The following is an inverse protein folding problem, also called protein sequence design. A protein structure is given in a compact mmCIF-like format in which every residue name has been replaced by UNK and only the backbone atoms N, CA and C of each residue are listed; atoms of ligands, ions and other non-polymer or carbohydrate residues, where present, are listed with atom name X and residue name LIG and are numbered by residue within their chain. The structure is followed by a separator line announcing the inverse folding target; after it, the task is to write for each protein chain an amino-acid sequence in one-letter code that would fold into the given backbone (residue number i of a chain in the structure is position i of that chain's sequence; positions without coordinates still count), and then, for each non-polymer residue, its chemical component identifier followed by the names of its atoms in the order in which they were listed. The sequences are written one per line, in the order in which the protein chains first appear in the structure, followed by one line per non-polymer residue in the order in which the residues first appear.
data_IF_302508332368
#
_entry.id   IF_302508332368
#
_cell.length_a   1.000
_cell.length_b   1.000
_cell.length_c   1.000
_cell.angle_alpha   90.00
_cell.angle_beta   90.00
_cell.angle_gamma   90.00
#
_symmetry.space_group_name_H-M   'P 1'
#
loop_
_entity.id
_entity.type
_entity.pdbx_description
1 polymer ?
#
# COMPACT_ATOMS: atom_id res chain seq x y z
N UNK A 1 -12.69 12.04 -15.59
CA UNK A 1 -12.63 11.34 -16.79
C UNK A 1 -11.04 11.27 -17.24
N UNK A 2 -9.96 10.41 -17.43
CA UNK A 2 -9.25 10.99 -17.86
C UNK A 2 -8.82 9.33 -19.23
N UNK A 3 -7.92 10.53 -19.98
CA UNK A 3 -7.85 9.03 -21.84
C UNK A 3 -6.61 8.30 -21.03
N UNK A 4 -6.68 7.19 -20.80
CA UNK A 4 -5.10 5.97 -20.70
C UNK A 4 -4.89 5.12 -21.77
N UNK A 5 -4.13 4.28 -22.35
CA UNK A 5 -3.83 3.83 -23.30
C UNK A 5 -3.89 2.28 -22.69
N UNK A 6 -4.25 1.30 -22.85
CA UNK A 6 -3.92 -0.09 -22.42
C UNK A 6 -3.69 -1.03 -23.01
N UNK A 7 -2.80 -1.40 -23.67
CA UNK A 7 -2.11 -2.85 -24.55
C UNK A 7 -2.78 -2.36 -26.12
N UNK A 8 -2.57 -0.92 -26.38
CA UNK A 8 -2.85 -0.38 -27.57
C UNK A 8 -3.92 0.11 -27.82
N UNK A 9 -4.94 -0.10 -26.87
CA UNK A 9 -6.35 0.33 -26.74
C UNK A 9 -6.93 1.78 -25.67
N UNK A 10 -7.44 2.57 -26.22
CA UNK A 10 -7.81 3.83 -25.48
C UNK A 10 -8.79 3.73 -24.73
N UNK A 11 -8.76 4.21 -23.44
CA UNK A 11 -10.10 4.25 -22.68
C UNK A 11 -10.19 4.93 -21.75
N UNK A 12 -11.34 6.05 -21.44
CA UNK A 12 -11.84 6.48 -20.96
C UNK A 12 -12.28 6.65 -19.09
N UNK A 13 -11.13 6.63 -18.68
CA UNK A 13 -11.37 5.90 -16.97
C UNK A 13 -11.62 6.99 -16.15
N UNK A 14 -12.76 6.82 -15.71
CA UNK A 14 -13.30 7.67 -14.83
C UNK A 14 -12.41 7.57 -13.43
N UNK A 15 -12.29 9.14 -12.58
CA UNK A 15 -11.90 9.21 -11.50
C UNK A 15 -12.80 9.90 -10.54
N UNK A 16 -13.00 9.52 -9.30
CA UNK A 16 -13.45 10.05 -7.91
C UNK A 16 -12.59 10.90 -7.52
N UNK A 17 -13.03 12.05 -6.76
CA UNK A 17 -12.73 12.72 -5.82
C UNK A 17 -11.87 11.81 -4.94
N UNK A 18 -10.80 12.05 -4.30
CA UNK A 18 -10.40 11.06 -3.33
C UNK A 18 -10.37 11.21 -1.35
N UNK A 19 -11.32 10.56 -0.76
CA UNK A 19 -11.37 11.04 0.73
C UNK A 19 -9.99 11.60 1.25
N UNK A 20 -9.94 12.61 1.80
CA UNK A 20 -9.05 13.29 2.58
C UNK A 20 -8.29 12.49 3.58
N UNK A 21 -9.42 11.10 4.21
CA UNK A 21 -8.85 11.15 5.33
C UNK A 21 -9.54 11.93 6.63
N UNK A 22 -9.64 11.36 7.67
CA UNK A 22 -10.20 11.61 8.62
C UNK A 22 -9.34 12.03 9.81
N UNK A 23 -9.72 13.10 10.65
CA UNK A 23 -8.47 13.27 11.63
C UNK A 23 -8.87 12.35 12.61
N UNK A 24 -7.76 12.64 13.83
CA UNK A 24 -8.19 12.05 15.14
C UNK A 24 -8.87 12.06 15.86
N UNK A 25 -9.97 13.31 15.57
CA UNK A 25 -10.58 13.51 16.15
C UNK A 25 -12.03 12.81 15.93
N UNK A 26 -12.08 12.80 14.24
CA UNK A 26 -12.87 12.47 13.80
C UNK A 26 -13.32 10.35 13.92
N UNK A 27 -11.99 10.12 13.48
CA UNK A 27 -11.65 8.45 14.11
C UNK A 27 -11.76 8.08 15.57
N UNK A 28 -11.82 8.98 16.70
CA UNK A 28 -11.78 8.85 17.76
C UNK A 28 -13.34 8.72 18.24
N UNK A 29 -14.54 9.47 17.40
CA UNK A 29 -15.75 10.13 17.54
C UNK A 29 -16.08 8.59 17.08
N UNK A 30 -15.88 8.43 15.74
CA UNK A 30 -16.28 7.26 15.20
C UNK A 30 -16.45 6.01 16.24
N UNK A 31 -15.06 5.66 16.43
CA UNK A 31 -14.82 4.26 17.94
C UNK A 31 -16.02 4.53 18.78
N UNK A 32 -16.33 5.88 19.77
CA UNK A 32 -17.35 5.70 20.67
C UNK A 32 -18.08 5.42 19.69
N UNK A 33 -18.80 5.41 18.67
CA UNK A 33 -20.29 5.33 18.72
C UNK A 33 -20.00 3.96 18.31
N UNK A 34 -19.10 3.15 18.08
CA UNK A 34 -19.29 1.91 17.76
C UNK A 34 -19.42 1.61 19.25
N UNK A 35 -18.41 1.62 19.79
CA UNK A 35 -18.22 0.90 21.38
C UNK A 35 -19.77 1.05 22.11
N UNK A 36 -20.44 2.14 21.30
CA UNK A 36 -21.88 2.72 21.73
C UNK A 36 -22.87 1.85 21.24
N UNK A 37 -22.97 1.49 19.58
CA UNK A 37 -23.47 0.49 19.22
C UNK A 37 -22.70 -0.22 17.94
N UNK A 38 -22.69 -1.66 18.28
CA UNK A 38 -21.64 -2.13 17.37
C UNK A 38 -22.38 -2.42 15.90
N UNK A 39 -23.65 -2.11 15.83
CA UNK A 39 -24.65 -2.22 14.33
C UNK A 39 -24.51 -0.72 13.71
N UNK A 40 -23.75 -0.03 14.25
CA UNK A 40 -23.92 1.66 13.74
C UNK A 40 -23.67 2.27 12.50
N UNK A 41 -22.75 0.65 11.75
CA UNK A 41 -22.33 0.74 10.59
C UNK A 41 -21.25 0.05 10.18
N UNK A 42 -21.39 -0.70 8.96
CA UNK A 42 -19.91 -1.68 9.10
C UNK A 42 -18.88 -0.84 8.20
N UNK A 43 -19.31 0.09 7.04
CA UNK A 43 -18.59 1.41 6.54
C UNK A 43 -17.68 2.23 7.65
N UNK A 44 -18.12 2.60 9.17
CA UNK A 44 -17.48 3.34 9.94
C UNK A 44 -16.56 2.90 10.24
N UNK A 45 -16.52 1.06 10.79
CA UNK A 45 -15.69 0.32 10.96
C UNK A 45 -14.31 -0.05 10.37
N UNK A 46 -13.99 -0.02 8.52
CA UNK A 46 -12.98 0.38 7.83
C UNK A 46 -12.45 1.70 8.37
N UNK A 47 -13.19 2.21 8.58
CA UNK A 47 -12.34 3.93 9.19
C UNK A 47 -11.35 3.83 9.95
N UNK A 48 -11.64 2.87 11.19
CA UNK A 48 -11.11 2.76 12.18
C UNK A 48 -10.12 2.13 12.05
N UNK A 49 -9.81 1.03 10.98
CA UNK A 49 -8.68 0.08 10.52
C UNK A 49 -7.52 1.25 10.59
N UNK A 50 -7.21 2.36 10.80
CA UNK A 50 -6.18 3.07 10.53
C UNK A 50 -5.94 3.57 9.04
N UNK A 51 -6.48 3.24 7.88
CA UNK A 51 -6.06 3.64 6.70
C UNK A 51 -6.74 4.80 6.33
N UNK A 52 -7.76 4.95 7.10
CA UNK A 52 -8.65 6.28 6.34
C UNK A 52 -7.62 7.39 7.14
N UNK A 53 -6.48 7.62 8.37
CA UNK A 53 -6.07 8.65 8.88
C UNK A 53 -5.98 9.37 7.82
N UNK A 54 -6.54 11.02 8.02
CA UNK A 54 -5.34 11.94 7.31
C UNK A 54 -4.30 12.12 8.15
N UNK A 55 -3.27 12.11 6.51
CA UNK A 55 -1.93 12.05 6.72
C UNK A 55 -1.46 13.55 7.99
N UNK A 56 -1.09 12.93 9.10
CA UNK A 56 -0.47 13.94 9.78
C UNK A 56 0.98 13.85 10.01
N UNK A 57 1.90 14.95 9.63
CA UNK A 57 3.24 14.87 10.11
C UNK A 57 3.75 14.81 11.75
N UNK A 58 3.79 13.57 11.76
CA UNK A 58 4.25 13.27 13.18
C UNK A 58 4.32 13.68 14.57
N UNK A 59 3.39 14.04 14.82
CA UNK A 59 3.47 15.27 16.14
C UNK A 59 3.95 13.62 17.47
N UNK A 60 3.12 12.43 17.29
CA UNK A 60 2.80 11.61 18.57
C UNK A 60 4.13 10.37 18.71
N UNK A 61 4.83 10.38 17.58
CA UNK A 61 5.54 8.88 17.77
C UNK A 61 7.09 9.54 18.58
N UNK A 62 7.38 8.68 19.23
CA UNK A 62 8.62 8.93 20.18
C UNK A 62 9.60 7.81 19.28
N UNK A 63 10.67 8.07 19.70
CA UNK A 63 11.87 7.50 18.92
C UNK A 63 12.14 6.20 19.37
N UNK A 64 12.16 5.31 18.66
CA UNK A 64 12.32 3.60 19.24
C UNK A 64 14.27 3.49 19.21
N UNK A 65 14.37 3.32 20.60
CA UNK A 65 16.33 2.67 20.80
C UNK A 65 16.32 2.26 20.04
N UNK A 66 17.57 2.90 19.00
CA UNK A 66 18.59 1.70 18.03
C UNK A 66 17.64 1.97 16.37
N UNK A 67 16.98 3.00 16.23
CA UNK A 67 16.31 2.90 15.40
C UNK A 67 16.16 4.56 14.52
N UNK A 68 17.23 4.66 13.64
CA UNK A 68 16.79 6.26 12.60
C UNK A 68 15.49 6.06 12.31
N UNK A 69 15.39 7.18 12.09
CA UNK A 69 13.79 7.45 11.13
C UNK A 69 14.04 8.60 10.61
N UNK A 70 13.96 8.09 8.66
CA UNK A 70 14.15 9.51 7.92
C UNK A 70 12.60 9.68 7.40
N UNK A 71 11.85 10.79 7.88
CA UNK A 71 10.54 10.83 7.58
C UNK A 71 10.78 11.94 6.59
N UNK A 72 9.66 11.39 5.69
CA UNK A 72 9.34 12.45 4.63
C UNK A 72 9.88 12.60 3.34
N UNK A 73 10.88 11.44 3.18
CA UNK A 73 12.06 11.24 2.04
C UNK A 73 11.29 11.16 0.67
N UNK A 74 12.15 12.31 0.03
CA UNK A 74 11.54 12.44 -1.32
C UNK A 74 12.63 11.47 -2.30
N UNK A 75 11.76 11.12 -3.18
CA UNK A 75 12.08 10.29 -4.48
C UNK A 75 11.15 10.74 -5.97
N UNK A 76 11.69 10.88 -6.70
CA UNK A 76 10.97 11.75 -8.13
C UNK A 76 11.27 10.27 -8.92
N UNK A 77 10.29 10.52 -9.52
CA UNK A 77 9.86 8.97 -10.41
C UNK A 77 10.30 9.71 -11.71
N UNK A 78 10.38 8.49 -13.02
CA UNK A 78 11.21 8.85 -13.96
C UNK A 78 10.01 9.58 -14.61
N UNK A 79 8.60 9.74 -14.11
CA UNK A 79 7.48 11.01 -14.94
C UNK A 79 7.81 12.35 -14.29
N UNK A 80 8.41 12.65 -13.62
CA UNK A 80 8.92 13.65 -12.79
C UNK A 80 7.89 13.74 -11.46
N UNK A 81 6.58 12.81 -11.23
CA UNK A 81 6.16 12.74 -9.78
C UNK A 81 7.13 12.34 -8.69
N UNK A 82 6.81 13.39 -7.95
CA UNK A 82 7.52 12.88 -6.17
C UNK A 82 6.78 12.27 -5.70
N UNK A 83 7.23 11.08 -4.92
CA UNK A 83 6.39 10.22 -3.81
C UNK A 83 7.49 10.38 -2.58
N UNK A 84 6.65 9.92 -1.36
CA UNK A 84 7.33 10.03 -0.24
C UNK A 84 7.50 8.70 0.62
N UNK A 85 8.70 8.35 1.17
CA UNK A 85 8.61 7.58 2.26
C UNK A 85 9.09 7.52 3.46
N UNK A 86 9.27 6.96 4.51
CA UNK A 86 9.64 7.20 5.54
C UNK A 86 10.38 5.71 5.71
N UNK A 87 11.75 6.21 6.29
CA UNK A 87 13.20 5.37 5.99
C UNK A 87 13.48 4.86 7.12
N UNK A 88 13.30 3.59 8.21
CA UNK A 88 13.59 3.36 9.01
C UNK A 88 15.10 2.65 8.58
N UNK A 89 15.90 2.45 9.92
CA UNK A 89 17.25 1.99 9.53
C UNK A 89 17.92 1.69 11.19
N UNK A 90 18.29 0.71 11.52
CA UNK A 90 19.43 0.30 12.24
C UNK A 90 20.38 1.77 12.59
N UNK A 91 20.30 2.48 13.98
CA UNK A 91 21.05 3.41 14.29
C UNK A 91 22.85 3.16 14.45
N UNK A 92 22.92 1.95 14.72
CA UNK A 92 24.57 1.78 14.93
C UNK A 92 25.11 0.46 14.41
N UNK A 93 24.43 0.34 13.15
CA UNK A 93 25.18 -0.78 12.20
C UNK A 93 26.29 -0.33 11.67
N UNK A 94 27.53 -0.36 11.93
CA UNK A 94 29.13 0.10 10.74
C UNK A 94 28.96 -0.15 9.30
N UNK A 95 28.24 -1.12 8.79
CA UNK A 95 27.75 -1.90 7.69
C UNK A 95 26.13 -1.66 6.96
N UNK A 96 26.43 -1.31 5.61
CA UNK A 96 25.25 -1.13 5.03
C UNK A 96 24.24 -2.67 5.08
N UNK A 97 23.08 -1.98 4.88
CA UNK A 97 21.80 -3.21 5.13
C UNK A 97 21.02 -3.22 4.24
N UNK A 98 20.37 -4.81 3.51
CA UNK A 98 19.19 -4.09 3.09
C UNK A 98 18.21 -3.85 3.18
N UNK A 99 16.80 -3.71 2.33
CA UNK A 99 15.86 -2.83 2.87
C UNK A 99 14.71 -3.47 2.67
N UNK A 100 13.41 -3.59 3.47
CA UNK A 100 11.96 -4.06 3.08
C UNK A 100 11.17 -2.86 2.47
N UNK A 101 11.13 -2.58 1.19
CA UNK A 101 10.02 -1.74 0.63
C UNK A 101 8.66 -2.15 1.02
N UNK A 102 7.62 -1.01 1.43
CA UNK A 102 6.47 -1.58 1.18
C UNK A 102 5.66 -0.43 0.84
N UNK A 103 4.65 -0.83 -0.27
CA UNK A 103 3.91 0.21 -1.34
C UNK A 103 2.69 -0.60 -0.68
N UNK A 104 2.05 0.23 -0.19
CA UNK A 104 0.96 0.75 0.13
C UNK A 104 -0.23 1.39 0.08
N UNK A 105 -1.34 0.91 -0.16
CA UNK A 105 -2.30 1.96 -0.98
C UNK A 105 -2.95 2.62 0.62
N UNK A 106 -2.55 2.20 1.78
CA UNK A 106 -2.92 2.82 3.13
C UNK A 106 -2.30 4.01 3.39
N UNK A 107 -1.03 4.38 2.60
CA UNK A 107 0.09 5.42 2.75
C UNK A 107 1.30 4.50 3.74
N UNK A 108 2.45 5.51 4.17
CA UNK A 108 3.13 4.91 4.74
C UNK A 108 3.13 5.35 6.73
N UNK A 109 1.97 5.99 6.94
CA UNK A 109 1.84 6.49 8.26
C UNK A 109 1.82 5.11 9.09
N UNK A 110 2.14 4.93 10.30
CA UNK A 110 1.71 3.94 11.13
C UNK A 110 0.38 4.39 11.14
N UNK A 111 0.02 2.82 11.55
CA UNK A 111 -1.63 2.90 12.08
C UNK A 111 -1.88 2.93 13.36
N UNK A 112 -2.30 4.34 13.18
CA UNK A 112 -2.59 5.13 14.87
C UNK A 112 -3.64 4.22 15.16
N UNK A 113 -4.05 3.78 16.57
CA UNK A 113 -4.12 2.73 17.55
C UNK A 113 -4.14 1.61 16.81
N UNK A 114 -3.58 0.87 18.04
CA UNK A 114 -3.09 -1.04 18.12
C UNK A 114 -4.57 -1.16 18.31
N UNK A 115 -5.48 -1.16 18.21
CA UNK A 115 -7.18 -0.95 18.67
C UNK A 115 -7.26 -2.12 17.03
N UNK A 116 -6.69 -1.35 16.01
CA UNK A 116 -7.34 -2.23 15.02
C UNK A 116 -6.23 -4.04 14.83
N UNK A 117 -5.25 -3.46 15.50
CA UNK A 117 -4.69 -4.99 15.50
C UNK A 117 -5.09 -5.98 16.28
N UNK A 118 -5.80 -5.51 17.50
CA UNK A 118 -6.25 -6.38 18.50
C UNK A 118 -7.78 -6.30 18.11
N UNK A 119 -8.38 -5.74 17.23
CA UNK A 119 -9.19 -6.92 16.71
C UNK A 119 -8.77 -7.77 15.58
N UNK A 120 -7.75 -7.97 15.19
CA UNK A 120 -7.01 -8.88 14.38
C UNK A 120 -6.74 -10.37 15.08
N UNK A 121 -6.86 -10.04 16.46
CA UNK A 121 -6.27 -11.01 17.45
C UNK A 121 -4.79 -10.99 17.87
N UNK A 122 -4.13 -9.59 17.04
CA UNK A 122 -2.78 -9.26 17.85
C UNK A 122 -2.46 -8.68 19.00
N UNK A 123 -1.98 -9.83 20.08
CA UNK A 123 -1.17 -9.27 21.16
C UNK A 123 -1.01 -7.80 21.47
N UNK A 124 -1.38 -7.20 22.59
CA UNK A 124 -1.10 -6.09 22.80
C UNK A 124 0.56 -6.09 23.48
N UNK A 125 1.05 -5.05 22.76
CA UNK A 125 2.58 -4.96 22.65
C UNK A 125 3.92 -5.86 22.58
N UNK A 126 3.04 -5.93 21.19
CA UNK A 126 3.75 -7.42 20.06
C UNK A 126 4.48 -6.66 19.14
N UNK A 127 3.75 -5.76 18.42
CA UNK A 127 4.27 -4.13 17.51
C UNK A 127 4.64 -3.05 18.04
N UNK A 128 5.52 -2.56 17.55
CA UNK A 128 6.11 -0.90 17.92
C UNK A 128 5.22 -0.12 17.39
N UNK A 129 5.40 0.94 17.98
CA UNK A 129 4.43 2.38 17.69
C UNK A 129 4.73 2.55 15.52
N UNK A 130 5.71 2.18 15.28
CA UNK A 130 5.87 2.68 14.03
C UNK A 130 5.02 1.04 12.88
N UNK A 131 4.86 0.24 13.52
CA UNK A 131 4.12 -0.62 12.63
C UNK A 131 2.55 -0.14 11.89
N UNK A 132 2.81 -0.59 10.55
CA UNK A 132 1.56 -0.31 10.26
C UNK A 132 0.50 -1.79 9.49
N UNK A 133 -0.38 -0.82 9.35
CA UNK A 133 -1.36 -2.31 8.44
C UNK A 133 -0.89 -3.08 8.06
N UNK A 134 -0.62 -4.40 7.67
CA UNK A 134 -0.31 -5.22 6.91
C UNK A 134 1.37 -5.15 6.20
N UNK A 135 2.07 -4.61 6.86
CA UNK A 135 2.91 -4.18 6.40
C UNK A 135 4.40 -4.80 7.63
N UNK A 136 5.30 -4.95 7.33
CA UNK A 136 6.39 -5.16 8.04
C UNK A 136 6.73 -4.54 9.35
N UNK A 137 6.82 -4.54 10.52
CA UNK A 137 7.24 -3.62 12.12
C UNK A 137 8.66 -3.40 11.91
N UNK A 138 8.95 -1.84 11.57
CA UNK A 138 10.01 -1.38 11.57
C UNK A 138 10.75 -1.55 12.64
N UNK A 139 10.08 -1.10 13.97
CA UNK A 139 10.81 -2.08 15.12
C UNK A 139 11.47 -3.14 15.44
N UNK A 140 10.62 -3.72 14.81
CA UNK A 140 11.11 -5.13 14.83
C UNK A 140 12.36 -5.20 14.00
N UNK A 141 12.50 -4.99 12.12
CA UNK A 141 13.16 -5.52 11.09
C UNK A 141 14.72 -4.64 11.52
N UNK A 142 14.28 -3.17 11.72
CA UNK A 142 16.22 -2.57 11.96
C UNK A 142 16.66 -3.31 13.12
N UNK A 143 16.09 -3.83 14.47
CA UNK A 143 16.73 -4.63 15.28
C UNK A 143 17.69 -5.82 14.73
N UNK A 144 16.77 -6.64 13.26
CA UNK A 144 17.47 -7.78 13.02
C UNK A 144 18.47 -7.09 11.76
N UNK A 145 18.92 -5.92 11.54
CA UNK A 145 19.99 -5.44 10.50
C UNK A 145 19.06 -5.60 9.02
N UNK A 146 17.81 -5.06 9.26
CA UNK A 146 16.96 -4.74 7.79
C UNK A 146 16.80 -2.98 7.74
N UNK A 147 16.59 -3.00 6.97
CA UNK A 147 16.24 -1.25 6.69
C UNK A 147 14.64 -1.55 6.41
N UNK A 148 13.88 -0.68 6.40
CA UNK A 148 12.03 -0.80 6.14
C UNK A 148 11.82 0.73 5.49
N UNK A 149 11.55 0.69 4.42
CA UNK A 149 10.83 1.97 3.81
C UNK A 149 9.56 2.26 3.27
N UNK A 150 8.68 2.30 4.24
CA UNK A 150 7.00 2.82 3.88
C UNK A 150 6.81 3.73 2.97
N UNK A 151 6.34 3.68 2.08
CA UNK A 151 5.85 4.45 0.78
C UNK A 151 4.49 4.65 1.16
N UNK A 152 4.66 6.06 0.81
CA UNK A 152 2.93 6.52 -0.40
C UNK A 152 3.20 6.76 -1.43
N UNK A 153 2.65 5.51 -1.83
CA UNK A 153 2.33 5.76 -3.26
C UNK A 153 1.75 6.44 -3.97
N UNK A 154 1.93 6.89 -5.47
CA UNK A 154 1.60 8.06 -5.85
C UNK A 154 -0.03 8.36 -5.75
N UNK A 155 -0.62 9.86 -5.42
CA UNK A 155 -1.30 10.28 -4.83
C UNK A 155 -1.88 10.07 -3.78
N UNK A 156 -1.40 9.25 -3.02
CA UNK A 156 -1.78 8.51 -1.48
C UNK A 156 -0.80 9.25 -0.43
N UNK A 157 -1.54 9.78 0.63
CA UNK A 157 -0.66 10.67 1.98
C UNK A 157 -0.31 11.79 1.12
N UNK A 158 1.23 11.87 1.28
CA UNK A 158 1.85 13.13 1.14
C UNK A 158 2.23 12.79 -0.32
N UNK A 159 2.47 11.75 -0.93
CA UNK A 159 2.97 12.11 -2.44
C UNK A 159 1.83 12.38 -3.93
N UNK A 160 2.40 13.13 -4.66
CA UNK A 160 2.00 13.60 -6.20
C UNK A 160 1.21 12.74 -6.55
N UNK A 161 -0.13 13.10 -7.47
CA UNK A 161 -0.57 12.23 -8.45
C UNK A 161 -1.96 12.47 -8.56
N UNK A 162 -2.15 11.36 -8.87
CA UNK A 162 -3.92 10.55 -8.89
C UNK A 162 -3.58 8.96 -8.52
N UNK A 163 -4.06 8.26 -8.05
CA UNK A 163 -3.54 6.74 -7.22
C UNK A 163 -4.69 5.96 -9.19
N UNK A 164 -3.69 5.17 -9.13
CA UNK A 164 -3.85 4.16 -10.38
C UNK A 164 -4.48 2.83 -9.49
N UNK A 165 -5.20 2.18 -9.03
CA UNK A 165 -5.00 0.67 -8.55
C UNK A 165 -4.82 0.13 -8.79
N UNK A 166 -3.78 -0.86 -8.36
CA UNK A 166 -2.52 -2.13 -8.64
C UNK A 166 -3.00 -2.29 -10.46
N UNK A 167 -2.11 -1.54 -11.29
CA UNK A 167 -1.75 -1.82 -12.95
C UNK A 167 -0.71 -1.62 -12.68
N UNK A 168 -0.59 -1.39 -13.90
CA UNK A 168 1.11 -1.08 -15.21
C UNK A 168 2.00 0.45 -13.90
N UNK A 169 1.00 1.43 -13.57
CA UNK A 169 1.48 2.69 -13.01
C UNK A 169 2.24 2.35 -12.30
N UNK A 170 1.50 1.71 -10.89
CA UNK A 170 1.88 1.25 -9.27
C UNK A 170 3.19 0.22 -9.38
N UNK A 171 3.42 -0.73 -10.58
CA UNK A 171 4.30 -1.18 -11.12
C UNK A 171 5.74 -0.67 -11.41
N UNK A 172 5.39 0.68 -12.46
CA UNK A 172 6.25 1.29 -12.85
C UNK A 172 7.42 2.02 -11.38
N UNK A 173 6.28 2.74 -11.24
CA UNK A 173 6.55 4.07 -9.67
C UNK A 173 7.32 3.11 -8.58
N UNK A 174 7.23 1.45 -8.17
CA UNK A 174 7.77 0.79 -7.16
C UNK A 174 9.04 0.41 -7.83
N UNK A 175 8.66 -0.05 -9.50
CA UNK A 175 10.53 -0.34 -9.87
C UNK A 175 11.33 1.38 -9.77
N UNK A 176 11.25 2.32 -9.89
CA UNK A 176 11.68 3.33 -10.25
C UNK A 176 12.17 3.59 -8.68
N UNK A 177 11.56 3.37 -7.61
CA UNK A 177 11.56 3.46 -5.97
C UNK A 177 12.76 2.57 -5.89
N UNK A 178 12.39 0.85 -6.08
CA UNK A 178 13.29 0.47 -5.35
C UNK A 178 14.52 0.37 -6.40
N UNK A 179 15.09 1.11 -7.33
CA UNK A 179 16.10 1.59 -7.74
C UNK A 179 16.58 2.51 -7.23
N UNK A 180 15.78 3.49 -6.87
CA UNK A 180 16.24 4.33 -5.62
C UNK A 180 16.27 4.37 -4.27
N UNK A 181 16.41 3.70 -4.12
CA UNK A 181 16.52 3.44 -2.31
C UNK A 181 17.53 2.37 -2.34
N UNK A 182 17.35 1.64 -3.19
CA UNK A 182 19.03 0.63 -3.43
C UNK A 182 20.20 1.58 -3.50
N UNK A 183 20.15 2.55 -4.46
CA UNK A 183 21.34 2.95 -4.73
C UNK A 183 21.60 4.27 -3.54
N UNK A 184 20.94 4.48 -2.24
CA UNK A 184 21.45 5.73 -1.18
C UNK A 184 22.64 4.47 -0.30
N UNK A 185 23.33 5.69 0.03
CA UNK A 185 24.36 5.33 0.59
C UNK A 185 24.56 4.39 2.09
N UNK A 186 23.33 3.79 2.97
CA UNK A 186 23.38 3.03 3.70
C UNK A 186 22.57 1.82 3.33
N UNK A 187 22.10 1.93 2.27
CA UNK A 187 22.00 0.32 1.22
C UNK A 187 22.91 -0.45 1.00
N UNK A 188 22.54 -1.62 0.86
CA UNK A 188 23.98 -3.30 0.25
C UNK A 188 23.36 -3.30 -0.82
N UNK A 189 22.37 -2.37 -1.82
CA UNK A 189 21.95 -2.60 -3.01
C UNK A 189 21.04 -3.93 -3.15
N UNK A 190 20.54 -4.41 -1.94
CA UNK A 190 19.33 -5.21 -2.04
C UNK A 190 17.89 -4.96 -1.50
N UNK A 191 16.83 -4.81 -2.15
CA UNK A 191 15.57 -4.87 -1.85
C UNK A 191 15.01 -5.97 -1.65
N UNK A 192 14.02 -6.05 -0.82
CA UNK A 192 12.76 -7.30 -0.90
C UNK A 192 11.39 -6.57 -0.41
N UNK A 193 10.42 -6.91 -0.88
CA UNK A 193 9.02 -6.55 -0.37
C UNK A 193 8.38 -7.64 0.39
N UNK A 194 7.60 -6.92 1.56
CA UNK A 194 7.10 -8.01 2.75
C UNK A 194 5.33 -7.43 2.49
N UNK A 195 4.38 -8.20 2.75
CA UNK A 195 3.48 -6.96 2.53
C UNK A 195 2.00 -8.54 2.30
N UNK A 196 0.50 -7.65 3.01
CA UNK A 196 -0.22 -9.01 3.14
C UNK A 196 -0.98 -7.77 2.07
N UNK A 197 -2.57 -8.96 1.87
CA UNK A 197 -3.85 -7.84 1.11
C UNK A 197 -3.37 -7.03 0.09
N UNK A 198 -3.80 -6.34 0.10
CA UNK A 198 -3.99 -4.82 -0.15
C UNK A 198 -2.35 -4.27 -0.74
N UNK A 199 -1.23 -4.46 -0.21
CA UNK A 199 0.02 -4.57 -0.57
C UNK A 199 0.31 -5.26 -0.84
N UNK A 200 0.57 -6.68 -0.60
CA UNK A 200 0.95 -7.59 -1.30
C UNK A 200 0.59 -7.30 -3.11
N UNK A 201 -1.00 -6.98 -3.64
CA UNK A 201 -1.52 -6.81 -4.39
C UNK A 201 -0.36 -6.05 -5.33
N UNK A 202 0.37 -4.65 -4.99
CA UNK A 202 1.08 -3.94 -5.44
C UNK A 202 2.54 -4.74 -5.85
N UNK A 203 3.12 -5.24 -4.97
CA UNK A 203 4.06 -6.14 -4.89
C UNK A 203 4.20 -7.04 -5.88
N UNK A 204 3.30 -7.57 -6.14
CA UNK A 204 2.99 -8.66 -7.49
C UNK A 204 3.42 -8.00 -8.17
N UNK A 205 2.90 -6.94 -9.08
CA UNK A 205 2.90 -6.39 -9.96
C UNK A 205 4.21 -5.24 -10.16
N UNK A 206 4.69 -4.97 -9.03
CA UNK A 206 6.13 -4.73 -9.01
C UNK A 206 7.26 -5.26 -9.37
N UNK A 207 7.38 -6.80 -8.65
CA UNK A 207 8.02 -7.88 -9.35
C UNK A 207 8.01 -8.28 -10.30
N UNK A 208 7.10 -8.31 -11.22
CA UNK A 208 6.62 -8.56 -12.66
C UNK A 208 7.93 -7.89 -13.30
N UNK A 209 7.94 -6.76 -13.02
CA UNK A 209 8.30 -5.48 -13.82
C UNK A 209 10.39 -5.99 -13.77
N UNK A 210 10.58 -6.56 -13.28
CA UNK A 210 11.82 -6.90 -12.52
C UNK A 210 12.95 -6.06 -12.17
N UNK A 211 12.85 -5.62 -11.22
CA UNK A 211 13.51 -4.86 -10.61
C UNK A 211 14.84 -4.74 -10.18
N UNK A 212 15.72 -4.86 -11.21
CA UNK A 212 17.87 -5.44 -10.63
C UNK A 212 17.95 -5.36 -9.22
N UNK A 213 17.48 -5.09 -8.64
CA UNK A 213 18.31 -4.85 -6.70
C UNK A 213 16.56 -5.26 -6.02
N UNK A 214 15.42 -6.35 -6.84
CA UNK A 214 14.82 -6.89 -6.21
C UNK A 214 15.46 -8.46 -5.55
N UNK A 215 15.72 -8.37 -4.28
CA UNK A 215 16.31 -9.68 -4.37
C UNK A 215 15.12 -11.09 -3.99
N UNK A 216 14.39 -10.92 -2.83
CA UNK A 216 13.05 -11.74 -2.79
C UNK A 216 11.73 -11.12 -2.52
N UNK A 217 10.18 -12.00 -2.53
CA UNK A 217 9.36 -11.31 -2.37
C UNK A 217 8.55 -11.86 -1.10
N UNK A 218 8.12 -11.31 0.01
CA UNK A 218 7.06 -12.19 0.75
C UNK A 218 5.70 -11.54 0.75
N UNK A 219 5.00 -12.40 -0.47
CA UNK A 219 3.50 -11.64 -0.69
C UNK A 219 2.76 -12.48 -0.04
N UNK A 220 1.81 -12.33 0.52
CA UNK A 220 0.56 -12.86 1.84
C UNK A 220 -0.84 -12.97 1.37
N UNK A 221 -1.52 -13.26 0.90
CA UNK A 221 -2.84 -13.43 0.69
C UNK A 221 -3.31 -12.26 -0.56
N UNK A 222 -2.33 -11.80 -1.36
CA UNK A 222 -3.13 -10.71 -2.68
C UNK A 222 -3.21 -11.53 -3.84
N UNK A 223 -4.30 -10.50 -4.13
CA UNK A 223 -4.71 -10.90 -5.62
C UNK A 223 -4.00 -10.82 -6.67
N UNK A 224 -4.05 -11.97 -7.80
CA UNK A 224 -3.23 -11.39 -8.90
C UNK A 224 -4.03 -10.83 -10.01
N UNK A 225 -5.08 -11.52 -10.17
CA UNK A 225 -6.29 -11.33 -11.31
C UNK A 225 -7.60 -10.05 -10.55
N UNK A 226 -7.24 -9.02 -10.66
CA UNK A 226 -8.36 -8.14 -10.16
C UNK A 226 -9.76 -8.44 -10.75
N UNK A 227 -9.90 -8.74 -12.39
CA UNK A 227 -11.04 -8.86 -13.05
C UNK A 227 -12.01 -9.64 -12.19
N UNK A 228 -11.60 -10.94 -12.19
CA UNK A 228 -11.49 -12.48 -11.64
C UNK A 228 -11.71 -12.85 -10.24
N UNK A 229 -11.15 -12.17 -9.21
CA UNK A 229 -10.77 -12.22 -8.34
C UNK A 229 -11.56 -11.29 -7.10
N UNK A 230 -11.73 -9.98 -7.44
CA UNK A 230 -12.39 -8.92 -6.98
C UNK A 230 -13.30 -8.31 -7.98
N UNK A 231 -13.59 -7.29 -9.17
CA UNK A 231 -14.39 -6.94 -9.73
C UNK A 231 -15.52 -8.45 -10.39
N UNK A 232 -15.40 -9.09 -10.78
CA UNK A 232 -16.22 -10.30 -11.84
C UNK A 232 -16.14 -11.63 -10.69
N UNK A 233 -16.47 -11.90 -9.08
CA UNK A 233 -16.02 -13.16 -8.81
C UNK A 233 -17.17 -14.10 -9.37
N UNK A 234 -16.55 -14.97 -10.15
CA UNK A 234 -17.50 -15.79 -10.85
C UNK A 234 -18.33 -15.39 -11.73
N UNK A 235 -18.23 -14.22 -12.64
CA UNK A 235 -18.94 -13.75 -13.54
C UNK A 235 -19.64 -12.53 -13.10
N UNK A 236 -19.94 -12.20 -11.78
CA UNK A 236 -21.17 -11.75 -10.92
C UNK A 236 -20.05 -10.54 -10.73
N UNK A 237 -20.66 -9.39 -11.10
CA UNK A 237 -20.22 -7.69 -10.59
C UNK A 237 -19.94 -7.42 -9.57
N UNK A 238 -18.91 -7.02 -8.47
CA UNK A 238 -18.90 -6.63 -7.01
C UNK A 238 -18.74 -5.00 -7.18
N UNK A 239 -19.56 -4.07 -7.04
CA UNK A 239 -19.25 -2.71 -7.31
C UNK A 239 -18.90 -2.56 -5.68
N UNK A 240 -19.89 -3.25 -4.53
CA UNK A 240 -20.01 -2.70 -3.05
C UNK A 240 -18.67 -2.74 -3.08
N UNK A 241 -17.84 -3.46 -2.71
CA UNK A 241 -16.80 -4.25 -2.60
C UNK A 241 -15.65 -3.48 -2.87
N UNK A 242 -15.70 -2.62 -3.95
CA UNK A 242 -14.93 -2.00 -4.95
C UNK A 242 -15.04 -0.19 -4.39
N UNK A 243 -16.54 0.34 -4.14
CA UNK A 243 -16.63 0.96 -3.50
C UNK A 243 -16.26 1.48 -2.09
N UNK A 244 -16.43 0.45 -1.73
CA UNK A 244 -15.78 0.81 -0.32
C UNK A 244 -14.12 0.58 0.24
N UNK A 245 -13.48 0.23 -0.84
CA UNK A 245 -11.85 0.23 -1.10
C UNK A 245 -11.98 1.29 -1.05
N UNK A 246 -12.79 1.94 -2.59
CA UNK A 246 -12.26 3.19 -3.11
C UNK A 246 -12.57 4.36 -1.59
N UNK A 247 -13.33 4.53 -0.68
CA UNK A 247 -13.49 5.39 0.57
C UNK A 247 -13.04 4.88 1.48
N UNK A 248 -12.39 3.94 1.63
CA UNK A 248 -11.49 3.75 2.87
C UNK A 248 -10.03 3.81 2.44
N UNK A 249 -9.32 4.72 1.38
CA UNK A 249 -8.71 4.81 1.31
C UNK A 249 -8.29 6.20 1.29
N UNK A 250 -7.16 7.06 2.19
CA UNK A 250 -7.12 8.27 2.28
C UNK A 250 -6.08 8.90 0.82
N UNK A 251 -6.90 9.56 0.37
CA UNK A 251 -6.32 10.18 -1.40
C UNK A 251 -6.51 11.89 -0.93
N UNK A 252 -5.43 12.41 -1.38
CA UNK A 252 -5.44 13.54 -1.24
C UNK A 252 -6.25 14.17 -2.89
N UNK A 253 -6.24 13.94 -3.85
CA UNK A 253 -6.57 14.39 -5.02
C UNK A 253 -7.33 13.48 -5.81
N UNK A 254 -7.16 12.77 -6.59
CA UNK A 254 -8.09 11.89 -7.50
C UNK A 254 -7.58 10.22 -7.00
N UNK A 255 -8.74 9.49 -7.37
CA UNK A 255 -8.60 7.94 -7.72
C UNK A 255 -9.70 7.54 -8.86
N UNK A 256 -8.45 6.47 -8.86
CA UNK A 256 -9.90 5.29 -10.20
C UNK A 256 -10.68 4.66 -9.70
N UNK A 257 -11.70 5.51 -10.76
CA UNK A 257 -13.05 4.87 -9.69
C UNK A 257 -13.40 3.30 -10.95
N UNK A 258 -12.54 2.64 -9.99
CA UNK A 258 -13.13 1.02 -10.52
C UNK A 258 -14.38 0.66 -10.53
N UNK A 259 -15.70 1.03 -9.30
CA UNK A 259 -17.10 0.53 -9.81
C UNK A 259 -17.90 1.51 -10.87
N UNK A 260 -17.21 2.30 -11.63
CA UNK A 260 -17.44 3.24 -12.52
C UNK A 260 -17.13 2.21 -14.34
N UNK A 261 -15.28 2.08 -13.82
CA UNK A 261 -15.28 1.01 -14.98
C UNK A 261 -15.63 -0.44 -14.91
N UNK A 262 -16.29 -0.86 -14.07
CA UNK A 262 -17.30 -2.36 -13.90
C UNK A 262 -18.18 -2.39 -14.30
N UNK A 263 -19.32 -0.74 -14.52
CA UNK A 263 -20.28 -1.01 -14.84
C UNK A 263 -20.23 -0.38 -16.48
N UNK A 264 -19.53 0.56 -16.81
CA UNK A 264 -19.01 0.68 -17.99
C UNK A 264 -18.63 -0.18 -19.03
N UNK A 265 -17.70 -1.44 -18.90
CA UNK A 265 -17.14 -2.51 -19.41
C UNK A 265 -17.18 -3.48 -18.57
N UNK A 266 -18.24 -3.87 -19.10
CA UNK A 266 -18.24 -5.42 -17.95
C UNK A 266 -17.86 -6.60 -18.76
N UNK A 267 -17.16 -6.60 -19.80
CA UNK A 267 -16.29 -7.22 -20.11
C UNK A 267 -14.91 -7.37 -20.16
N UNK A 268 -14.05 -8.40 -20.31
CA UNK A 268 -12.46 -8.40 -19.95
C UNK A 268 -12.36 -7.90 -21.16
N UNK A 269 -11.41 -6.54 -20.88
CA UNK A 269 -10.45 -5.76 -22.25
C UNK A 269 -9.20 -5.17 -21.71
N UNK A 270 -8.54 -4.63 -22.11
CA UNK A 270 -7.01 -4.22 -21.74
C UNK A 270 -7.07 -3.40 -20.52
N UNK A 271 -8.01 -3.12 -20.45
CA UNK A 271 -7.74 -2.30 -18.98
C UNK A 271 -7.32 -3.26 -17.95
N UNK A 272 -8.61 -4.13 -17.88
CA UNK A 272 -8.31 -5.53 -16.85
C UNK A 272 -7.40 -6.08 -17.01
N UNK A 273 -6.75 -6.64 -18.40
CA UNK A 273 -5.78 -7.42 -18.48
C UNK A 273 -4.02 -6.29 -17.96
N UNK A 274 -4.20 -5.28 -17.91
CA UNK A 274 -3.12 -4.42 -17.20
C UNK A 274 -3.21 -4.45 -15.79
N UNK A 275 -4.64 -5.32 -15.32
CA UNK A 275 -4.79 -5.30 -13.63
C UNK A 275 -4.52 -6.79 -13.40
N UNK A 276 -3.63 -7.86 -14.22
CA UNK A 276 -3.65 -9.16 -14.20
C UNK A 276 -2.21 -9.39 -14.01
N UNK A 277 -1.57 -9.90 -13.02
CA UNK A 277 -0.14 -10.32 -12.92
C UNK A 277 0.49 -11.23 -13.97
N UNK A 278 1.69 -10.48 -14.60
CA UNK A 278 2.36 -11.44 -15.71
C UNK A 278 3.21 -12.82 -14.42
N UNK A 279 2.60 -13.67 -14.14
CA UNK A 279 3.63 -14.76 -12.95
C UNK A 279 4.93 -15.01 -13.66
N UNK A 280 4.69 -15.07 -15.64
CA UNK A 280 5.72 -15.71 -15.52
C UNK A 280 7.04 -14.91 -15.89
N UNK A 281 6.70 -13.74 -15.48
CA UNK A 281 7.80 -12.32 -15.25
C UNK A 281 8.35 -12.34 -14.12
N UNK A 282 7.64 -13.32 -12.77
CA UNK A 282 8.77 -12.99 -11.26
C UNK A 282 9.77 -14.42 -11.38
N UNK A 283 10.78 -13.99 -10.81
CA UNK A 283 12.21 -14.45 -11.27
C UNK A 283 12.71 -14.29 -9.91
N UNK A 284 12.43 -13.87 -8.74
CA UNK A 284 12.93 -13.55 -7.42
C UNK A 284 12.26 -14.93 -6.94
N UNK A 285 12.72 -15.28 -5.63
CA UNK A 285 12.91 -16.16 -4.55
C UNK A 285 11.25 -15.69 -3.65
N UNK A 286 10.61 -16.74 -3.63
CA UNK A 286 8.94 -15.81 -3.40
C UNK A 286 8.66 -16.74 -2.28
N UNK A 287 7.97 -16.24 -0.88
CA UNK A 287 7.87 -16.57 0.11
C UNK A 287 5.95 -16.12 0.16
N UNK A 288 4.95 -17.17 -0.12
CA UNK A 288 4.22 -16.93 -0.32
C UNK A 288 3.00 -17.81 0.60
N UNK A 289 1.89 -16.97 1.61
CA UNK A 289 0.68 -17.68 2.17
C UNK A 289 -0.26 -17.10 1.81
N UNK A 290 -1.25 -18.35 1.75
CA UNK A 290 -2.86 -18.33 1.32
C UNK A 290 -3.48 -18.97 2.67
N UNK A 291 -4.92 -18.31 2.70
CA UNK A 291 -6.14 -18.84 3.64
C UNK A 291 -6.58 -20.34 2.86
N UNK A 292 -7.02 -21.00 3.42
CA UNK A 292 -8.20 -22.33 2.65
C UNK A 292 -9.73 -21.85 3.24
N UNK A 293 -9.76 -20.90 3.58
CA UNK A 293 -11.40 -20.39 3.58
C UNK A 293 -11.63 -18.61 3.00
#
# INVERSE_FOLDING_TARGET
YKKMTFGGEEFEVPFAKGNPGKSREELDEIKRRLAEDPDAGDGEMVATMGFCAKYNPHTYMTDIPGVLCDRDVACVLRDGVTIYADVYRPANIGEKVPVICVFAPFGKNPSEGMDSWQLMGVPPKTVSQYAKFEAPDPGYWCHHGYAVANVDPRGVGNSEGDVYLWGSQDAQDGYDFIEWVTAQEWCNGRATMIGNSGVCMAHWRIAATRPPHLACLAAWEGQGDLYRESYYCGGIPNPDYETHIIQALAVNNYIEDTPAMVAKYPLMNAYYRDKVVDWNKIRVPTYVTAGWV
#
